data_IF_002617024998
#
_entry.id   IF_002617024998
#
_cell.length_a   1.000
_cell.length_b   1.000
_cell.length_c   1.000
_cell.angle_alpha   90.00
_cell.angle_beta   90.00
_cell.angle_gamma   90.00
#
_symmetry.space_group_name_H-M   'P 1'
#
loop_
_entity.id
_entity.type
_entity.pdbx_description
1 polymer ?
#
# COMPACT_ATOMS: atom_id res chain seq x y z
N UNK A 1 32.19 27.10 16.96
CA UNK A 1 31.97 27.06 15.49
C UNK A 1 31.47 25.71 14.73
N UNK A 2 32.75 24.74 15.15
CA UNK A 2 32.71 23.45 14.63
C UNK A 2 31.57 22.55 15.10
N UNK A 3 31.67 22.63 16.77
CA UNK A 3 30.97 21.61 17.47
C UNK A 3 29.39 22.33 16.84
N UNK A 4 29.12 23.35 16.78
CA UNK A 4 27.25 23.52 16.55
C UNK A 4 27.13 22.75 15.18
N UNK A 5 27.97 22.64 14.41
CA UNK A 5 27.73 22.09 13.07
C UNK A 5 27.64 21.09 13.09
N UNK A 6 28.46 20.09 13.85
CA UNK A 6 28.50 18.45 14.02
C UNK A 6 26.48 18.08 14.82
N UNK A 7 26.53 18.75 15.52
CA UNK A 7 25.03 18.78 16.39
C UNK A 7 24.37 19.17 14.97
N UNK A 8 24.28 20.35 14.45
CA UNK A 8 22.98 20.33 13.09
C UNK A 8 23.35 19.58 12.15
N UNK A 9 24.34 18.85 11.85
CA UNK A 9 24.41 17.20 10.51
C UNK A 9 23.87 16.31 11.45
N UNK A 10 23.46 16.09 12.86
CA UNK A 10 23.26 14.71 13.55
C UNK A 10 21.90 15.08 13.60
N UNK A 11 21.32 16.31 13.25
CA UNK A 11 19.96 16.72 13.58
C UNK A 11 18.97 16.27 12.31
N UNK A 12 19.25 16.40 11.22
CA UNK A 12 19.16 15.98 9.80
C UNK A 12 18.82 14.54 9.33
N UNK A 13 19.42 14.19 10.18
CA UNK A 13 19.68 12.42 10.13
C UNK A 13 18.77 11.39 10.72
N UNK A 14 17.81 12.56 11.55
CA UNK A 14 17.03 11.74 12.41
C UNK A 14 15.49 12.00 12.36
N UNK A 15 15.52 12.78 11.20
CA UNK A 15 14.09 12.99 10.58
C UNK A 15 13.42 12.10 9.52
N UNK A 16 12.34 10.74 9.45
CA UNK A 16 12.51 9.88 9.00
C UNK A 16 10.75 9.16 9.91
N UNK A 17 9.85 10.01 9.53
CA UNK A 17 8.72 9.08 10.03
C UNK A 17 7.68 9.00 8.96
N UNK A 18 7.60 7.97 8.23
CA UNK A 18 6.64 7.67 7.31
C UNK A 18 5.53 7.32 8.05
N UNK A 19 4.63 8.42 8.57
CA UNK A 19 3.82 8.27 8.89
C UNK A 19 2.32 7.53 7.49
N UNK A 20 1.86 6.80 7.05
CA UNK A 20 1.09 6.48 6.01
C UNK A 20 -0.41 7.20 6.81
N UNK A 21 -1.21 7.98 5.75
CA UNK A 21 -2.27 8.26 6.09
C UNK A 21 -3.17 7.30 5.56
N UNK A 22 -4.03 6.08 6.46
CA UNK A 22 -5.19 5.64 5.31
C UNK A 22 -6.12 6.63 4.76
N UNK A 23 -6.55 6.83 4.02
CA UNK A 23 -7.56 7.64 3.45
C UNK A 23 -8.62 6.67 2.34
N UNK A 24 -9.81 6.69 3.15
CA UNK A 24 -11.09 5.83 3.10
C UNK A 24 -11.91 6.14 1.48
N UNK A 25 -12.64 4.92 1.45
CA UNK A 25 -13.66 5.43 0.32
C UNK A 25 -14.76 5.64 0.93
N UNK A 26 -15.10 7.26 0.47
CA UNK A 26 -16.24 7.70 0.92
C UNK A 26 -17.60 6.40 0.73
N UNK A 27 -17.67 6.14 0.04
CA UNK A 27 -19.01 5.08 -0.78
C UNK A 27 -18.50 3.36 -0.20
N UNK A 28 -17.51 3.43 0.14
CA UNK A 28 -16.80 1.59 0.86
C UNK A 28 -16.55 1.16 -1.10
N UNK A 29 -16.24 1.83 -1.75
CA UNK A 29 -16.36 1.14 -3.03
C UNK A 29 -17.08 0.48 -3.84
N UNK A 30 -18.43 0.81 -3.12
CA UNK A 30 -19.63 0.37 -3.57
C UNK A 30 -20.05 -0.78 -2.71
N UNK A 31 -19.55 -1.38 -1.87
CA UNK A 31 -19.46 -2.23 -1.02
C UNK A 31 -20.53 -1.88 0.49
N UNK A 32 -21.56 -2.72 0.32
CA UNK A 32 -21.83 -3.10 1.39
C UNK A 32 -21.52 -4.05 3.06
N UNK A 33 -20.70 -2.86 3.70
CA UNK A 33 -20.12 -3.73 4.82
C UNK A 33 -20.79 -3.56 5.97
N UNK A 34 -20.38 -4.32 7.35
CA UNK A 34 -20.82 -4.45 8.12
C UNK A 34 -20.79 -3.27 9.41
N UNK A 35 -21.26 -2.88 10.51
CA UNK A 35 -20.62 -2.04 11.10
C UNK A 35 -19.13 -1.93 11.87
N UNK A 36 -18.40 -0.66 11.55
CA UNK A 36 -17.16 -0.77 12.02
C UNK A 36 -15.96 -1.38 11.02
N UNK A 37 -16.59 -1.36 9.85
CA UNK A 37 -15.66 -1.96 8.34
C UNK A 37 -15.54 -0.44 7.47
N UNK A 38 -14.43 -0.19 6.93
CA UNK A 38 -14.23 0.70 5.57
C UNK A 38 -13.71 0.01 4.53
N UNK A 39 -13.56 0.09 3.64
CA UNK A 39 -13.15 0.03 2.38
C UNK A 39 -11.84 1.13 1.89
N UNK A 40 -10.60 0.66 1.24
CA UNK A 40 -9.20 1.30 1.11
C UNK A 40 -9.40 0.68 -1.09
N UNK A 41 -9.52 1.46 -1.46
CA UNK A 41 -8.92 1.15 -3.17
C UNK A 41 -7.90 1.48 -3.39
N UNK A 42 -6.74 -0.04 -3.89
CA UNK A 42 -5.23 0.61 -3.45
C UNK A 42 -4.81 0.46 -5.03
N UNK A 43 -6.17 -0.08 -6.08
CA UNK A 43 -5.61 -0.36 -7.67
C UNK A 43 -6.91 -0.66 -8.00
N UNK A 44 -7.25 0.06 -8.97
CA UNK A 44 -8.72 -0.10 -9.99
C UNK A 44 -8.83 -1.37 -11.07
N UNK A 45 -7.98 -2.29 -10.51
CA UNK A 45 -7.82 -3.59 -10.89
C UNK A 45 -7.13 -3.92 -12.10
N UNK A 46 -6.87 -5.09 -11.98
CA UNK A 46 -5.49 -5.82 -13.69
C UNK A 46 -6.20 -6.69 -13.95
N UNK A 47 -7.83 -7.13 -13.97
CA UNK A 47 -8.05 -8.31 -14.83
C UNK A 47 -8.97 -9.08 -14.17
N UNK A 48 -9.06 -9.89 -14.13
CA UNK A 48 -9.95 -11.14 -13.74
C UNK A 48 -9.13 -11.85 -12.52
N UNK A 49 -9.02 -11.20 -11.44
CA UNK A 49 -8.44 -11.93 -10.24
C UNK A 49 -8.78 -13.38 -9.63
N UNK A 50 -8.93 -14.22 -9.20
CA UNK A 50 -8.84 -14.97 -8.21
C UNK A 50 -8.18 -15.39 -6.88
N UNK A 51 -7.02 -15.36 -6.74
CA UNK A 51 -5.73 -15.34 -5.71
C UNK A 51 -5.14 -14.20 -5.04
N UNK A 52 -5.07 -13.77 -4.09
CA UNK A 52 -4.31 -12.43 -3.48
C UNK A 52 -3.59 -12.92 -2.39
N UNK A 53 -2.33 -12.61 -2.23
CA UNK A 53 -1.04 -13.01 -1.50
C UNK A 53 -0.77 -11.48 -1.07
N UNK A 54 -0.28 -11.30 0.17
CA UNK A 54 0.37 -9.78 0.93
C UNK A 54 1.89 -10.34 1.27
N UNK A 55 2.55 -9.73 0.79
CA UNK A 55 3.85 -9.84 1.77
C UNK A 55 3.85 -8.62 2.66
N UNK A 56 4.93 -9.38 3.74
CA UNK A 56 5.26 -8.72 5.23
C UNK A 56 5.82 -7.37 4.72
N UNK A 57 6.13 -6.99 3.38
CA UNK A 57 6.32 -5.35 3.30
C UNK A 57 5.43 -4.91 2.70
N UNK A 58 3.84 -5.22 2.58
CA UNK A 58 2.81 -4.69 2.13
C UNK A 58 2.87 -5.01 0.78
N UNK A 59 3.44 -5.57 -0.17
CA UNK A 59 3.63 -6.06 -1.56
C UNK A 59 2.39 -6.77 -1.96
N UNK A 60 1.18 -6.91 -2.94
CA UNK A 60 0.04 -7.22 -2.78
C UNK A 60 0.40 -7.94 -4.46
N UNK A 61 0.14 -9.57 -4.04
CA UNK A 61 0.25 -9.93 -5.25
C UNK A 61 -0.72 -10.61 -5.57
N UNK A 62 -1.04 -10.66 -7.58
CA UNK A 62 -2.40 -11.51 -7.94
C UNK A 62 -2.31 -12.42 -8.72
N UNK A 63 -3.17 -13.25 -8.39
CA UNK A 63 -3.19 -14.66 -9.24
C UNK A 63 -4.07 -14.32 -10.87
N UNK A 64 -4.03 -14.16 -11.74
CA UNK A 64 -5.42 -13.81 -12.24
C UNK A 64 -6.19 -15.35 -13.20
N UNK A 65 -7.33 -15.32 -13.36
CA UNK A 65 -8.14 -16.44 -13.62
C UNK A 65 -7.88 -16.84 -14.99
N UNK A 66 -7.32 -15.76 -16.10
CA UNK A 66 -6.81 -16.72 -17.40
C UNK A 66 -5.41 -16.42 -17.56
N UNK A 67 -4.44 -17.79 -17.47
CA UNK A 67 -3.40 -18.28 -17.59
C UNK A 67 -2.99 -18.32 -18.62
N UNK A 68 -3.65 -17.90 -19.78
CA UNK A 68 -3.18 -18.14 -21.09
C UNK A 68 -1.95 -16.47 -21.55
N UNK A 69 -0.95 -16.99 -22.13
CA UNK A 69 -0.20 -15.62 -22.27
C UNK A 69 0.71 -15.13 -21.10
N UNK A 70 1.39 -14.07 -21.23
CA UNK A 70 2.16 -13.83 -20.16
C UNK A 70 1.88 -13.30 -19.06
N UNK A 71 0.34 -13.02 -18.67
CA UNK A 71 -0.14 -12.19 -17.61
C UNK A 71 -0.65 -13.17 -16.31
N UNK A 72 -0.28 -14.78 -16.22
CA UNK A 72 -0.16 -15.58 -15.02
C UNK A 72 -0.22 -14.59 -13.74
N UNK A 73 0.98 -14.09 -13.62
CA UNK A 73 0.63 -13.17 -12.08
C UNK A 73 0.77 -11.77 -12.15
N UNK A 74 0.40 -11.39 -11.64
CA UNK A 74 0.51 -9.74 -11.36
C UNK A 74 1.18 -9.11 -9.62
N UNK A 75 2.08 -7.85 -9.78
CA UNK A 75 2.42 -7.64 -8.82
C UNK A 75 2.60 -5.79 -8.53
#
# INVERSE_FOLDING_TARGET
MRLFYYLFITLVFFSCSKNAELIFDENNAGLFLPQGFQSLVVHDGVGQSRHLAVNDNGDIYVKLRLDYGRNGNVA
#
